data_IF_484605832071
#
_entry.id   IF_484605832071
#
_cell.length_a   1.000
_cell.length_b   1.000
_cell.length_c   1.000
_cell.angle_alpha   90.00
_cell.angle_beta   90.00
_cell.angle_gamma   90.00
#
_symmetry.space_group_name_H-M   'P 1'
#
loop_
_entity.id
_entity.type
_entity.pdbx_description
1 polymer ?
#
# COMPACT_ATOMS: atom_id res chain seq x y z
N UNK A 1 20.81 -10.11 11.52
CA UNK A 1 22.02 -10.57 11.22
C UNK A 1 22.96 -9.03 10.84
N UNK A 2 24.31 -8.94 11.10
CA UNK A 2 24.75 -7.73 10.88
C UNK A 2 26.14 -8.35 10.27
N UNK A 3 26.33 -7.24 8.90
CA UNK A 3 27.84 -8.28 8.23
C UNK A 3 28.33 -7.04 8.64
N UNK A 4 29.58 -6.90 8.86
CA UNK A 4 30.29 -5.47 9.22
C UNK A 4 31.54 -5.63 8.07
N UNK A 5 31.42 -4.63 7.41
CA UNK A 5 32.48 -4.03 6.02
C UNK A 5 33.05 -3.10 6.54
N UNK A 6 34.54 -2.85 6.16
CA UNK A 6 35.27 -1.69 6.36
C UNK A 6 34.63 -0.07 6.40
N UNK A 7 34.41 0.51 7.40
CA UNK A 7 33.76 1.53 7.99
C UNK A 7 32.43 1.88 7.63
N UNK A 8 31.31 0.48 7.63
CA UNK A 8 30.22 0.38 7.57
C UNK A 8 29.30 -0.96 8.21
N UNK A 9 28.31 -0.55 9.28
CA UNK A 9 27.58 -1.77 9.31
C UNK A 9 26.19 -2.06 8.62
N UNK A 10 26.10 -3.30 8.33
CA UNK A 10 24.81 -3.53 7.49
C UNK A 10 24.43 -4.17 7.64
N UNK A 11 22.78 -4.22 8.10
CA UNK A 11 21.66 -4.85 8.85
C UNK A 11 21.21 -5.45 7.70
N UNK A 12 20.61 -7.00 7.74
CA UNK A 12 19.64 -7.36 7.03
C UNK A 12 18.50 -7.87 7.92
N UNK A 13 17.06 -7.49 7.73
CA UNK A 13 16.05 -7.61 8.00
C UNK A 13 15.76 -8.98 8.82
N UNK A 14 15.45 -9.88 9.29
CA UNK A 14 14.78 -11.25 9.67
C UNK A 14 14.09 -11.22 9.99
N UNK A 15 12.93 -12.09 8.02
CA UNK A 15 11.63 -11.83 7.97
C UNK A 15 10.63 -13.03 8.87
N UNK A 16 11.45 -14.22 9.59
CA UNK A 16 11.35 -15.23 10.62
C UNK A 16 10.70 -14.65 11.41
N UNK A 17 11.25 -12.97 12.33
CA UNK A 17 10.59 -12.71 13.43
C UNK A 17 9.81 -11.70 13.18
N UNK A 18 8.19 -11.82 13.61
CA UNK A 18 7.19 -11.34 13.15
C UNK A 18 7.00 -9.93 13.94
N UNK A 19 8.07 -9.35 15.11
CA UNK A 19 8.38 -8.43 15.59
C UNK A 19 8.34 -7.23 14.31
N UNK A 20 9.25 -7.98 13.67
CA UNK A 20 9.81 -6.78 12.37
C UNK A 20 8.48 -6.22 11.47
N UNK A 21 7.78 -6.74 12.04
CA UNK A 21 6.36 -6.44 10.53
C UNK A 21 5.47 -5.20 11.68
N UNK A 22 5.42 -5.29 12.76
CA UNK A 22 5.60 -3.82 13.91
C UNK A 22 6.28 -2.96 13.92
N UNK A 23 7.66 -3.19 13.25
CA UNK A 23 8.43 -2.04 12.75
C UNK A 23 8.17 -1.52 11.67
N UNK A 24 8.07 -2.15 10.71
CA UNK A 24 7.61 -1.70 9.54
C UNK A 24 6.36 -1.52 9.13
N UNK A 25 5.25 -1.25 9.75
CA UNK A 25 3.98 -0.75 9.73
C UNK A 25 4.07 0.83 10.56
N UNK A 26 5.32 0.75 11.50
CA UNK A 26 5.59 2.31 11.91
C UNK A 26 6.12 3.00 10.90
N UNK A 27 7.37 2.29 9.70
CA UNK A 27 7.23 3.44 9.20
C UNK A 27 6.15 3.77 8.05
N UNK A 28 5.35 2.75 7.49
CA UNK A 28 4.40 2.80 7.11
C UNK A 28 3.22 4.13 7.29
N UNK A 29 3.22 3.92 8.67
CA UNK A 29 2.05 4.77 9.12
C UNK A 29 3.13 6.05 9.22
N UNK A 30 4.22 6.06 9.35
CA UNK A 30 4.81 7.51 9.48
C UNK A 30 4.63 8.10 8.03
N UNK A 31 4.58 7.22 6.97
CA UNK A 31 4.46 8.20 5.11
C UNK A 31 2.92 8.37 4.87
N UNK A 32 2.35 7.44 5.95
CA UNK A 32 0.88 8.31 5.55
C UNK A 32 0.69 9.49 6.25
N UNK A 33 1.17 10.00 7.52
CA UNK A 33 0.81 10.76 8.48
C UNK A 33 1.85 12.10 7.64
N UNK A 34 2.97 11.84 6.84
CA UNK A 34 3.38 12.88 5.81
C UNK A 34 2.92 13.61 5.06
N UNK A 35 1.46 12.70 4.35
CA UNK A 35 0.78 13.55 3.10
C UNK A 35 0.11 14.17 3.80
N UNK A 36 -0.07 15.50 3.06
CA UNK A 36 -0.87 16.69 2.85
C UNK A 36 -2.04 16.17 3.46
N UNK A 37 -2.49 16.99 4.19
CA UNK A 37 -3.92 16.96 4.28
C UNK A 37 -4.73 16.55 3.63
N UNK A 38 -5.21 17.23 2.41
CA UNK A 38 -5.96 17.12 1.32
C UNK A 38 -5.92 15.44 0.94
N UNK A 39 -4.89 15.00 0.70
CA UNK A 39 -4.64 13.63 0.65
C UNK A 39 -5.21 12.22 1.64
N UNK A 40 -4.79 13.07 2.96
CA UNK A 40 -5.00 11.97 3.94
C UNK A 40 -6.46 12.12 4.61
N UNK A 41 -7.30 13.30 3.67
CA UNK A 41 -8.59 13.24 3.67
C UNK A 41 -9.45 12.95 2.86
N UNK A 42 -8.91 13.02 1.70
CA UNK A 42 -9.17 12.03 0.65
C UNK A 42 -9.80 10.36 0.83
N UNK A 43 -7.91 9.83 1.23
CA UNK A 43 -8.35 8.58 1.88
C UNK A 43 -8.79 8.00 3.20
N UNK A 44 -9.32 9.12 4.10
CA UNK A 44 -10.33 8.83 5.22
C UNK A 44 -11.29 8.37 4.67
N UNK A 45 -11.98 9.37 3.86
CA UNK A 45 -13.26 9.40 3.35
C UNK A 45 -13.22 8.06 3.10
N UNK A 46 -12.35 7.63 2.02
CA UNK A 46 -12.82 6.70 1.11
C UNK A 46 -12.81 5.39 1.57
N UNK A 47 -11.79 5.18 2.64
CA UNK A 47 -12.17 4.21 3.66
C UNK A 47 -13.48 4.42 4.90
N UNK A 48 -13.71 4.80 5.27
CA UNK A 48 -15.04 5.16 5.77
C UNK A 48 -15.96 4.81 5.22
N UNK A 49 -16.00 5.29 4.15
CA UNK A 49 -17.58 4.75 3.46
C UNK A 49 -17.26 3.76 2.20
N UNK A 50 -16.29 3.11 2.17
CA UNK A 50 -15.58 1.77 1.03
C UNK A 50 -16.90 0.71 2.15
N UNK A 51 -17.77 -0.04 1.48
CA UNK A 51 -18.84 -1.21 2.04
C UNK A 51 -18.25 -2.14 2.06
N UNK A 52 -17.47 -2.18 1.60
CA UNK A 52 -16.27 -3.75 1.56
C UNK A 52 -15.10 -3.72 1.49
N UNK A 53 -14.55 -4.12 3.30
CA UNK A 53 -13.07 -3.81 3.33
C UNK A 53 -12.42 -4.57 2.44
N UNK A 54 -11.16 -4.21 2.20
CA UNK A 54 -10.18 -4.91 1.75
C UNK A 54 -9.69 -5.36 2.93
N UNK A 55 -8.30 -6.57 2.87
CA UNK A 55 -7.69 -7.27 4.00
C UNK A 55 -6.23 -6.96 3.89
N UNK A 56 -6.02 -6.07 2.34
CA UNK A 56 -4.59 -6.10 2.45
C UNK A 56 -5.13 -4.33 1.44
N UNK A 57 -4.70 -2.95 2.09
CA UNK A 57 -4.36 -1.85 1.32
C UNK A 57 -3.03 -1.55 1.25
N UNK A 58 -2.66 -1.09 -0.09
CA UNK A 58 -1.17 -0.41 -0.32
C UNK A 58 -1.50 1.36 -1.32
N UNK A 59 -1.23 2.35 -0.56
CA UNK A 59 -0.71 3.24 -2.00
C UNK A 59 0.46 3.40 -2.72
N UNK A 60 0.39 3.82 -3.79
CA UNK A 60 1.62 3.13 -4.33
C UNK A 60 1.58 4.70 -4.96
N UNK A 61 2.60 4.44 -6.40
CA UNK A 61 2.67 5.34 -7.19
C UNK A 61 3.57 6.83 -7.15
N UNK A 62 3.05 8.09 -7.62
CA UNK A 62 3.65 8.90 -7.14
C UNK A 62 3.53 9.65 -6.13
N UNK A 63 1.81 9.28 -5.47
CA UNK A 63 1.73 9.38 -3.84
C UNK A 63 2.92 8.54 -3.01
N UNK A 64 2.98 7.73 -3.05
CA UNK A 64 3.88 6.83 -2.09
C UNK A 64 5.65 7.25 -2.20
N UNK A 65 5.70 7.99 -3.69
CA UNK A 65 7.21 8.13 -3.84
C UNK A 65 7.19 10.05 -3.14
N UNK A 66 6.35 10.65 -3.37
CA UNK A 66 6.31 12.01 -3.22
C UNK A 66 6.75 12.71 -4.21
N UNK A 67 6.04 12.41 -5.22
CA UNK A 67 6.23 13.15 -6.68
C UNK A 67 5.25 13.95 -7.18
N UNK A 68 4.35 13.76 -6.71
CA UNK A 68 3.00 14.31 -6.65
C UNK A 68 2.64 15.44 -7.16
N UNK A 69 2.01 15.92 -7.99
CA UNK A 69 1.67 17.32 -8.77
C UNK A 69 -0.24 17.03 -7.72
N UNK A 70 -0.44 18.91 -7.70
CA UNK A 70 -1.67 18.79 -6.92
C UNK A 70 -2.91 17.73 -7.88
N UNK A 71 -3.03 17.94 -9.61
CA UNK A 71 -3.77 17.14 -10.36
C UNK A 71 -3.04 15.76 -10.48
N UNK A 72 -2.54 15.28 -9.49
CA UNK A 72 -1.95 13.52 -9.33
C UNK A 72 -2.94 13.20 -8.71
N UNK A 73 -3.79 11.44 -9.39
CA UNK A 73 -3.81 10.96 -8.65
C UNK A 73 -3.38 10.05 -7.32
N UNK A 74 -4.41 9.70 -6.53
CA UNK A 74 -3.59 8.51 -5.72
C UNK A 74 -4.12 7.30 -5.98
N UNK A 75 -2.79 6.66 -6.21
CA UNK A 75 -3.22 4.83 -6.97
C UNK A 75 -2.97 4.02 -5.43
N UNK A 76 -4.12 3.25 -5.42
CA UNK A 76 -4.41 2.94 -4.34
C UNK A 76 -4.59 0.90 -5.09
N UNK A 77 -3.51 0.28 -4.45
CA UNK A 77 -4.30 -1.17 -4.33
C UNK A 77 -5.05 -1.68 -3.28
N UNK A 78 -6.30 -2.30 -3.64
CA UNK A 78 -6.99 -3.03 -2.91
C UNK A 78 -7.31 -4.52 -3.19
N UNK A 79 -6.48 -5.31 -2.09
CA UNK A 79 -6.74 -6.54 -2.25
C UNK A 79 -7.87 -7.74 -0.87
N UNK A 80 -8.67 -8.03 -1.55
CA UNK A 80 -9.67 -8.74 -0.97
C UNK A 80 -10.04 -10.21 -0.97
N UNK A 81 -10.15 -10.88 -0.21
CA UNK A 81 -10.27 -12.24 -0.18
C UNK A 81 -10.65 -12.96 -1.22
N UNK A 82 -12.07 -12.52 -2.12
CA UNK A 82 -12.67 -12.56 -3.48
C UNK A 82 -12.92 -11.26 -4.24
N UNK A 83 -12.55 -11.86 -5.62
CA UNK A 83 -12.64 -10.19 -6.53
C UNK A 83 -13.78 -9.70 -6.17
N UNK A 84 -13.57 -8.39 -5.94
CA UNK A 84 -14.90 -6.99 -5.72
C UNK A 84 -14.95 -6.57 -6.89
N UNK A 85 -16.04 -5.84 -6.58
CA UNK A 85 -16.40 -5.15 -7.92
C UNK A 85 -16.12 -3.55 -7.81
N UNK A 86 -15.38 -2.48 -9.03
CA UNK A 86 -15.27 -1.39 -8.00
C UNK A 86 -16.27 -0.35 -7.86
N UNK A 87 -16.09 1.06 -7.04
CA UNK A 87 -16.84 1.54 -6.40
C UNK A 87 -16.78 2.46 -7.14
N UNK A 88 -17.28 2.97 -8.44
CA UNK A 88 -16.94 4.69 -9.02
C UNK A 88 -17.68 5.68 -8.60
N UNK A 89 -18.89 5.72 -8.46
CA UNK A 89 -19.67 6.21 -7.50
C UNK A 89 -18.66 7.23 -5.96
N UNK A 90 -18.69 6.09 -5.60
CA UNK A 90 -17.47 6.60 -4.10
C UNK A 90 -16.65 7.61 -4.76
N UNK A 91 -15.67 6.88 -5.45
CA UNK A 91 -14.76 7.57 -6.27
C UNK A 91 -14.60 9.54 -6.65
N UNK A 92 -15.60 9.15 -7.25
CA UNK A 92 -16.47 10.32 -7.92
C UNK A 92 -16.81 11.45 -6.69
N UNK A 93 -17.90 10.80 -5.59
CA UNK A 93 -17.93 11.90 -4.62
C UNK A 93 -17.27 12.24 -3.41
N UNK A 94 -16.08 11.31 -3.40
CA UNK A 94 -14.24 11.80 -2.96
C UNK A 94 -13.68 13.00 -3.80
N UNK A 95 -13.53 12.62 -4.86
CA UNK A 95 -12.98 13.88 -5.52
C UNK A 95 -13.89 15.06 -5.57
N UNK A 96 -15.20 14.77 -5.79
CA UNK A 96 -15.70 16.11 -5.55
C UNK A 96 -16.00 17.16 -4.27
N UNK A 97 -15.54 16.02 -3.24
CA UNK A 97 -15.67 16.60 -1.76
C UNK A 97 -14.12 17.14 -1.36
N UNK A 98 -13.38 16.64 -1.79
CA UNK A 98 -11.44 16.79 -1.64
C UNK A 98 -11.19 17.41 -2.77
N UNK A 99 -11.10 17.40 -3.92
CA UNK A 99 -10.91 17.49 -5.08
C UNK A 99 -9.51 17.08 -5.82
N UNK A 100 -9.56 15.61 -4.96
CA UNK A 100 -8.53 14.49 -4.88
C UNK A 100 -9.12 13.25 -5.77
N UNK A 101 -8.63 13.21 -6.98
CA UNK A 101 -8.90 11.78 -7.57
C UNK A 101 -8.01 10.97 -7.08
N UNK A 102 -9.11 9.58 -7.19
CA UNK A 102 -8.66 8.22 -6.36
C UNK A 102 -8.70 6.97 -7.48
N UNK A 103 -7.55 6.24 -7.71
CA UNK A 103 -7.63 5.70 -8.69
C UNK A 103 -7.42 4.06 -7.91
N UNK A 104 -8.04 2.97 -8.23
CA UNK A 104 -8.42 1.85 -7.52
C UNK A 104 -8.02 0.68 -8.28
N UNK A 105 -7.02 -0.23 -8.13
CA UNK A 105 -6.10 -1.73 -8.01
C UNK A 105 -6.83 -2.61 -7.79
N UNK A 106 -8.17 -2.98 -8.06
CA UNK A 106 -8.74 -4.53 -7.31
C UNK A 106 -8.23 -5.76 -7.86
N UNK A 107 -7.57 -6.64 -6.46
CA UNK A 107 -7.18 -8.18 -7.02
C UNK A 107 -8.23 -9.07 -5.82
N UNK A 108 -7.65 -9.92 -6.13
CA UNK A 108 -8.18 -10.99 -5.11
C UNK A 108 -6.53 -11.77 -4.17
N UNK A 109 -6.76 -12.20 -3.43
CA UNK A 109 -5.77 -12.21 -2.33
C UNK A 109 -4.62 -13.26 -3.06
N UNK A 110 -4.81 -14.73 -3.84
CA UNK A 110 -4.39 -15.31 -4.24
C UNK A 110 -3.92 -15.16 -5.67
N UNK A 111 -4.66 -13.78 -6.73
CA UNK A 111 -3.79 -12.85 -7.01
C UNK A 111 -2.57 -12.53 -6.41
N UNK A 112 -2.49 -11.65 -5.90
CA UNK A 112 -1.60 -11.21 -4.72
C UNK A 112 -0.52 -12.41 -4.70
N UNK A 113 -0.76 -13.16 -4.03
CA UNK A 113 0.25 -14.28 -4.22
C UNK A 113 1.03 -14.30 -5.06
N UNK A 114 0.28 -14.71 -6.27
CA UNK A 114 0.77 -15.05 -6.98
C UNK A 114 2.04 -14.38 -7.66
N UNK A 115 1.10 -12.82 -7.91
CA UNK A 115 2.17 -11.88 -8.04
C UNK A 115 3.72 -11.37 -7.49
N UNK A 116 3.59 -11.97 -6.11
CA UNK A 116 4.99 -12.20 -4.99
C UNK A 116 5.71 -13.19 -5.89
N UNK A 117 5.48 -14.29 -6.21
CA UNK A 117 5.84 -15.63 -6.86
C UNK A 117 6.69 -15.24 -8.14
N UNK A 118 5.58 -15.31 -9.07
CA UNK A 118 5.52 -14.66 -10.32
C UNK A 118 6.78 -13.59 -11.15
N UNK A 119 5.72 -12.27 -10.92
CA UNK A 119 6.55 -11.12 -10.50
C UNK A 119 5.95 -11.08 -12.20
N UNK A 120 4.73 -11.00 -13.10
CA UNK A 120 4.50 -10.69 -14.27
C UNK A 120 3.70 -9.39 -14.18
N UNK A 121 2.49 -9.38 -13.27
CA UNK A 121 1.99 -8.00 -13.67
C UNK A 121 2.74 -6.70 -12.71
N UNK A 122 3.15 -5.95 -13.73
CA UNK A 122 4.55 -4.93 -13.33
C UNK A 122 3.63 -3.67 -12.42
N UNK A 123 2.06 -3.56 -12.61
CA UNK A 123 1.49 -2.25 -11.59
C UNK A 123 1.35 -3.14 -10.62
N UNK A 124 1.10 -4.55 -10.35
CA UNK A 124 1.17 -5.29 -8.36
C UNK A 124 2.48 -5.34 -8.35
N UNK A 125 3.14 -5.68 -9.08
CA UNK A 125 4.91 -5.58 -8.59
C UNK A 125 5.46 -4.55 -8.35
N UNK A 126 5.19 -3.91 -8.57
CA UNK A 126 5.42 -1.88 -8.24
C UNK A 126 4.96 -1.73 -7.29
N UNK A 127 3.30 -1.99 -7.17
CA UNK A 127 3.17 -1.63 -5.91
C UNK A 127 3.11 -2.55 -5.07
N UNK A 128 3.78 -3.49 -5.04
CA UNK A 128 4.32 -4.37 -3.69
C UNK A 128 5.92 -3.77 -3.28
N UNK A 129 6.62 -3.23 -4.19
CA UNK A 129 8.51 -3.00 -4.28
C UNK A 129 7.76 -1.40 -3.38
N UNK A 130 6.83 -0.53 -3.92
CA UNK A 130 7.08 0.65 -3.86
C UNK A 130 6.42 1.44 -2.69
N UNK A 131 5.19 1.02 -2.81
CA UNK A 131 4.02 1.34 -2.35
C UNK A 131 4.54 1.57 -0.41
N UNK A 132 3.62 1.67 0.09
CA UNK A 132 2.91 1.51 1.87
C UNK A 132 1.48 1.24 1.90
N UNK A 133 1.86 0.47 3.11
CA UNK A 133 0.58 -0.27 3.54
C UNK A 133 -0.45 0.66 4.76
N UNK A 134 -1.28 0.59 4.70
CA UNK A 134 -2.64 1.30 5.27
C UNK A 134 -3.43 0.18 6.22
N UNK A 135 -3.58 -0.86 5.70
CA UNK A 135 -4.45 -1.98 6.44
C UNK A 135 -3.80 -3.26 5.77
N UNK A 136 -3.68 -4.08 6.59
CA UNK A 136 -3.35 -5.63 6.86
C UNK A 136 -2.22 -5.96 6.37
N UNK A 137 -1.38 -5.38 7.29
CA UNK A 137 0.41 -5.17 7.49
C UNK A 137 0.79 -6.46 7.75
N UNK A 138 0.36 -7.11 8.41
CA UNK A 138 0.64 -8.28 9.15
C UNK A 138 0.36 -9.34 7.95
N UNK A 139 -0.39 -9.13 7.42
CA UNK A 139 -0.82 -10.58 6.19
C UNK A 139 -0.22 -9.71 4.91
N UNK A 140 0.16 -8.51 4.84
CA UNK A 140 1.20 -7.94 3.93
C UNK A 140 2.78 -8.95 3.30
N UNK A 141 3.27 -8.55 4.72
CA UNK A 141 4.74 -8.69 5.08
C UNK A 141 4.87 -9.65 5.36
N UNK A 142 3.50 -10.93 6.18
CA UNK A 142 4.02 -12.28 5.78
C UNK A 142 3.86 -12.82 4.58
N UNK A 143 3.57 -12.25 3.52
CA UNK A 143 3.94 -12.60 2.42
C UNK A 143 5.23 -12.55 1.25
N UNK A 144 5.14 -10.93 1.51
CA UNK A 144 6.40 -10.38 0.91
C UNK A 144 7.27 -10.64 1.48
N UNK A 145 7.37 -10.98 2.76
CA UNK A 145 8.84 -11.39 3.03
C UNK A 145 9.04 -12.93 3.15
N UNK A 146 8.45 -13.41 2.98
CA UNK A 146 8.63 -14.98 3.07
C UNK A 146 9.27 -15.83 1.69
N UNK A 147 9.62 -14.93 0.64
CA UNK A 147 10.35 -15.83 -0.46
C UNK A 147 11.39 -16.26 0.09
#
# INVERSE_FOLDING_TARGET
MSTKKIGNTFYRLNAKNPEIYSILSYFDYRRFNELPSERKKALNEFFDKIKIKPIITLIFGSTAKGTFGKKSDIDILLVYNKKETRDNKLKEEIEAITGVRIQTFIIDFDYFKEQILKGEDKVIVHAIKTGFVITGFDKFYKEALNE
#
